data_IF_320273675753
#
_entry.id   IF_320273675753
#
_cell.length_a   1.000
_cell.length_b   1.000
_cell.length_c   1.000
_cell.angle_alpha   90.00
_cell.angle_beta   90.00
_cell.angle_gamma   90.00
#
_symmetry.space_group_name_H-M   'P 1'
#
loop_
_entity.id
_entity.type
_entity.pdbx_description
1 polymer ?
#
# COMPACT_ATOMS: atom_id res chain seq x y z
N UNK A 1 -11.63 -11.62 -1.00
CA UNK A 1 -11.80 -10.43 -1.28
C UNK A 1 -10.70 -9.97 -0.01
N UNK A 2 -10.22 -8.99 -0.06
CA UNK A 2 -8.76 -8.22 0.28
C UNK A 2 -9.35 -7.59 1.77
N UNK A 3 -9.06 -6.89 2.74
CA UNK A 3 -9.43 -6.54 3.89
C UNK A 3 -8.07 -5.11 4.12
N UNK A 4 -8.67 -3.97 4.10
CA UNK A 4 -7.74 -2.70 4.55
C UNK A 4 -8.15 -2.63 5.99
N UNK A 5 -7.57 -1.68 6.75
CA UNK A 5 -7.37 -1.17 7.75
C UNK A 5 -6.07 0.29 8.36
N UNK A 6 -6.81 1.53 8.27
CA UNK A 6 -6.08 2.06 8.35
C UNK A 6 -6.33 3.14 9.77
N UNK A 7 -5.33 4.02 10.30
CA UNK A 7 -5.84 4.43 11.47
C UNK A 7 -4.69 5.66 11.44
N UNK A 8 -5.55 6.56 11.78
CA UNK A 8 -4.88 8.26 12.42
C UNK A 8 -5.36 8.65 13.67
N UNK A 9 -3.96 8.85 14.88
CA UNK A 9 -4.54 8.68 16.26
C UNK A 9 -3.54 9.41 16.90
N UNK A 10 -3.81 9.04 18.18
CA UNK A 10 -2.85 9.27 19.38
C UNK A 10 -2.10 8.23 19.93
N UNK A 11 -2.42 7.09 19.26
CA UNK A 11 -2.00 5.77 20.16
C UNK A 11 -1.33 5.00 19.08
N UNK A 12 -0.27 4.59 19.43
CA UNK A 12 0.70 3.41 18.41
C UNK A 12 -0.80 2.56 17.53
N UNK A 13 -0.41 2.62 16.08
CA UNK A 13 -1.43 2.71 15.04
C UNK A 13 -0.92 0.92 15.33
N UNK A 14 0.23 0.31 15.17
CA UNK A 14 0.50 -1.08 14.96
C UNK A 14 -0.56 -1.92 15.21
N UNK A 15 -0.61 -2.03 16.86
CA UNK A 15 -1.65 -2.95 17.67
C UNK A 15 -3.13 -2.87 17.33
N UNK A 16 -3.47 -1.73 16.97
CA UNK A 16 -4.77 -1.21 16.35
C UNK A 16 -4.68 -1.70 14.76
N UNK A 17 -3.73 -1.59 13.96
CA UNK A 17 -3.94 -2.23 12.52
C UNK A 17 -4.09 -3.78 12.53
N UNK A 18 -3.16 -4.62 13.56
CA UNK A 18 -2.90 -5.97 13.34
C UNK A 18 -4.02 -6.25 13.91
N UNK A 19 -4.71 -6.18 14.85
CA UNK A 19 -6.15 -6.66 15.52
C UNK A 19 -7.20 -6.40 14.84
N UNK A 20 -7.42 -5.65 13.36
CA UNK A 20 -8.56 -4.97 12.68
C UNK A 20 -7.60 -5.96 11.51
N UNK A 21 -6.64 -6.21 10.81
CA UNK A 21 -6.07 -7.10 10.38
C UNK A 21 -6.97 -8.87 10.41
N UNK A 22 -6.19 -8.84 11.83
CA UNK A 22 -7.07 -10.59 11.86
C UNK A 22 -8.36 -10.65 12.13
N UNK A 23 -9.19 -9.67 12.47
CA UNK A 23 -10.92 -9.79 12.14
C UNK A 23 -11.37 -9.61 10.81
N UNK A 24 -10.15 -9.33 9.56
CA UNK A 24 -10.23 -9.28 8.13
C UNK A 24 -9.82 -10.70 7.75
N UNK A 25 -8.94 -11.56 8.43
CA UNK A 25 -8.11 -12.26 7.65
C UNK A 25 -8.58 -14.00 6.67
N UNK A 26 -10.34 -13.90 7.67
CA UNK A 26 -11.36 -14.68 6.98
C UNK A 26 -11.13 -14.41 5.36
N UNK A 27 -11.27 -12.97 4.91
CA UNK A 27 -11.60 -12.21 3.43
C UNK A 27 -10.25 -12.70 2.81
N UNK A 28 -8.97 -12.86 3.18
CA UNK A 28 -8.16 -12.71 2.75
C UNK A 28 -6.57 -12.87 2.96
N UNK A 29 -6.24 -14.68 3.21
CA UNK A 29 -4.92 -14.79 3.56
C UNK A 29 -3.50 -15.46 3.15
N UNK A 30 -3.42 -15.12 1.83
CA UNK A 30 -2.25 -15.69 0.91
C UNK A 30 -1.40 -14.68 1.17
N UNK A 31 -1.45 -13.33 1.48
CA UNK A 31 -0.24 -12.65 2.29
C UNK A 31 -0.74 -11.62 2.96
N UNK A 32 -0.33 -10.46 3.94
CA UNK A 32 -0.61 -9.42 4.76
C UNK A 32 0.60 -8.18 4.85
N UNK A 33 0.34 -7.07 5.01
CA UNK A 33 1.30 -6.41 5.41
C UNK A 33 0.98 -5.15 6.02
N UNK A 34 2.01 -4.35 6.42
CA UNK A 34 1.70 -2.73 7.42
C UNK A 34 2.36 -2.28 7.22
N UNK A 35 2.30 -0.82 6.73
CA UNK A 35 2.73 0.23 7.39
C UNK A 35 2.56 1.57 8.37
N UNK A 36 3.63 1.77 9.11
CA UNK A 36 3.66 2.14 10.02
C UNK A 36 4.43 4.05 10.05
N UNK A 37 4.11 4.91 10.13
CA UNK A 37 4.64 6.28 10.30
C UNK A 37 4.63 7.15 11.75
N UNK A 38 5.43 7.53 11.97
CA UNK A 38 5.48 8.30 13.00
C UNK A 38 5.78 10.22 12.72
N UNK A 39 5.08 10.19 11.36
CA UNK A 39 4.95 11.37 11.12
C UNK A 39 6.04 11.88 10.28
N UNK A 40 7.21 11.41 10.14
CA UNK A 40 8.88 12.04 9.27
C UNK A 40 8.93 10.85 9.09
N UNK A 41 9.18 9.34 9.20
CA UNK A 41 9.82 7.79 8.81
C UNK A 41 8.64 7.14 8.63
N UNK A 42 9.03 6.45 7.80
CA UNK A 42 7.49 4.95 7.69
C UNK A 42 8.54 3.57 7.70
N UNK A 43 7.88 2.84 8.41
CA UNK A 43 8.25 1.40 8.16
C UNK A 43 7.33 0.48 7.79
N UNK A 44 7.78 -0.38 7.02
CA UNK A 44 6.69 -1.01 6.29
C UNK A 44 7.75 -2.63 6.40
N UNK A 45 6.33 -3.19 6.76
CA UNK A 45 6.52 -5.38 6.71
C UNK A 45 5.60 -5.80 6.01
N UNK A 46 6.17 -7.03 5.02
CA UNK A 46 4.93 -8.03 4.06
C UNK A 46 5.42 -8.85 4.37
N UNK A 47 4.44 -9.96 4.47
CA UNK A 47 4.74 -11.44 4.72
C UNK A 47 3.68 -12.46 3.33
N UNK A 48 4.36 -13.17 2.91
CA UNK A 48 3.65 -14.10 1.95
C UNK A 48 2.84 -14.97 3.20
N UNK A 49 1.34 -15.37 3.37
CA UNK A 49 0.93 -16.44 4.58
C UNK A 49 -0.17 -15.72 5.34
N UNK A 50 -0.74 -16.07 5.91
CA UNK A 50 -1.51 -15.63 7.06
C UNK A 50 -0.56 -14.46 7.99
N UNK A 51 -1.57 -13.99 8.78
CA UNK A 51 -0.81 -12.87 9.96
C UNK A 51 -0.11 -13.35 11.15
N UNK A 52 -0.01 -14.40 11.15
CA UNK A 52 0.78 -14.70 12.44
C UNK A 52 2.35 -14.78 11.60
N UNK A 53 2.45 -15.02 10.24
CA UNK A 53 4.04 -15.02 10.00
C UNK A 53 4.13 -13.12 9.57
N UNK A 54 3.18 -12.25 9.54
CA UNK A 54 3.85 -11.71 9.53
C UNK A 54 3.86 -10.75 11.11
N UNK A 55 3.14 -11.29 11.65
CA UNK A 55 3.62 -10.90 13.60
C UNK A 55 5.06 -11.32 13.99
N UNK A 56 5.52 -12.14 13.22
CA UNK A 56 6.99 -13.17 13.54
C UNK A 56 7.68 -12.54 12.86
N UNK A 57 7.37 -11.65 11.87
CA UNK A 57 8.80 -10.65 11.51
C UNK A 57 8.85 -9.49 11.52
N UNK A 58 7.49 -8.85 12.37
CA UNK A 58 7.00 -7.45 12.83
C UNK A 58 8.23 -7.49 14.71
N UNK A 59 8.19 -9.08 14.93
CA UNK A 59 8.91 -9.00 16.08
C UNK A 59 10.21 -9.06 16.33
N UNK A 60 10.88 -9.32 14.48
CA UNK A 60 12.29 -8.95 14.24
C UNK A 60 12.89 -7.52 14.44
N UNK A 61 11.59 -6.78 13.90
CA UNK A 61 12.06 -4.92 13.05
C UNK A 61 12.03 -4.30 14.62
N UNK A 62 13.08 -3.66 14.94
CA UNK A 62 13.14 -2.68 15.96
C UNK A 62 12.11 -1.34 15.44
N UNK A 63 11.43 -0.64 16.83
CA UNK A 63 11.08 0.78 16.63
C UNK A 63 10.30 0.74 15.31
N UNK A 64 9.34 -0.23 15.28
CA UNK A 64 8.25 0.09 14.04
C UNK A 64 6.89 0.32 15.32
N UNK A 65 6.96 1.72 15.56
CA UNK A 65 5.64 2.32 15.81
C UNK A 65 5.59 3.82 15.26
N UNK A 66 4.05 4.40 15.92
CA UNK A 66 3.82 5.36 15.19
C UNK A 66 2.11 5.71 14.88
N UNK A 67 1.65 7.02 15.37
CA UNK A 67 0.08 7.52 15.15
C UNK A 67 -0.64 7.03 14.05
N UNK A 68 0.08 6.82 12.88
CA UNK A 68 -0.34 6.73 11.57
C UNK A 68 0.31 5.06 11.20
N UNK A 69 -1.34 4.86 10.70
CA UNK A 69 -0.44 2.85 10.19
C UNK A 69 -1.62 3.01 9.02
N UNK A 70 -1.38 1.77 7.93
CA UNK A 70 -2.41 1.30 7.12
C UNK A 70 -1.75 -0.45 7.37
N UNK A 71 -2.58 -1.43 6.80
CA UNK A 71 -2.64 -2.80 6.55
C UNK A 71 -3.72 -3.37 5.58
N UNK A 72 -3.06 -4.29 5.35
CA UNK A 72 -3.62 -4.93 4.17
C UNK A 72 -3.83 -6.65 4.19
N UNK A 73 -5.17 -7.49 4.42
CA UNK A 73 -4.70 -9.08 3.97
C UNK A 73 -5.31 -8.79 2.60
N UNK A 74 -4.67 -9.65 2.01
CA UNK A 74 -4.43 -10.36 0.20
C UNK A 74 -5.84 -11.10 0.04
N UNK A 75 -6.02 -11.46 -1.26
CA UNK A 75 -6.22 -12.12 -2.14
C UNK A 75 -6.25 -11.90 -3.19
N UNK A 76 -5.07 -12.46 -3.65
CA UNK A 76 -4.42 -12.58 -5.20
C UNK A 76 -5.22 -12.35 -5.99
N UNK A 77 -5.17 -11.40 -7.03
CA UNK A 77 -5.73 -11.21 -8.48
C UNK A 77 -4.36 -11.25 -9.37
N UNK A 78 -3.79 -9.95 -9.01
CA UNK A 78 -2.39 -9.70 -9.89
C UNK A 78 -1.11 -10.39 -9.52
N UNK A 79 -0.51 -10.59 -9.57
CA UNK A 79 0.87 -11.17 -9.38
C UNK A 79 0.49 -12.67 -8.41
N UNK A 80 1.14 -13.73 -8.28
CA UNK A 80 1.56 -14.69 -7.28
C UNK A 80 1.25 -14.05 -5.57
N UNK A 81 0.83 -15.24 -4.66
CA UNK A 81 1.15 -14.73 -3.18
C UNK A 81 2.67 -14.67 -2.88
N UNK A 82 3.17 -13.61 -2.71
CA UNK A 82 4.89 -13.66 -2.26
C UNK A 82 4.65 -12.32 -1.58
N UNK A 83 6.25 -11.59 -1.11
CA UNK A 83 6.27 -10.76 0.32
C UNK A 83 6.32 -9.90 -1.01
N UNK A 84 6.97 -9.57 -2.08
CA UNK A 84 6.88 -8.45 -2.95
C UNK A 84 5.57 -7.89 -3.77
N UNK A 85 4.81 -8.96 -4.02
CA UNK A 85 3.47 -8.58 -4.29
C UNK A 85 2.29 -8.07 -3.28
N UNK A 86 2.81 -8.93 -2.12
CA UNK A 86 2.15 -8.09 -0.87
C UNK A 86 1.86 -6.37 -0.77
N UNK A 87 0.84 -6.09 0.06
CA UNK A 87 0.64 -4.81 -0.14
C UNK A 87 1.05 -4.36 1.86
N UNK A 88 2.06 -3.48 1.66
CA UNK A 88 1.26 -1.88 0.46
C UNK A 88 2.35 -2.04 -0.27
N UNK A 89 2.33 -1.36 -1.22
CA UNK A 89 3.31 -0.92 -2.11
C UNK A 89 3.71 0.23 -1.85
N UNK A 90 5.04 0.51 -2.24
CA UNK A 90 5.84 2.14 -2.19
C UNK A 90 6.49 2.22 -3.27
N UNK A 91 6.15 3.87 -3.80
CA UNK A 91 6.70 4.83 -4.53
C UNK A 91 7.53 4.62 -5.05
N UNK A 92 8.11 5.08 -6.08
CA UNK A 92 9.76 4.81 -6.51
C UNK A 92 10.39 5.87 -6.10
N UNK A 93 9.70 6.94 -5.61
CA UNK A 93 10.65 7.76 -4.73
C UNK A 93 10.46 7.24 -3.16
N UNK A 94 10.01 6.38 -2.47
CA UNK A 94 10.29 5.67 -1.38
C UNK A 94 9.21 6.83 -0.73
N UNK A 95 8.29 7.77 -0.86
CA UNK A 95 7.39 8.70 -0.26
C UNK A 95 6.17 8.41 0.25
N UNK A 96 5.32 7.53 -0.94
CA UNK A 96 4.55 7.06 -0.64
C UNK A 96 4.12 5.87 -0.59
N UNK A 97 2.83 5.32 0.31
CA UNK A 97 2.58 4.05 0.47
C UNK A 97 0.93 3.61 0.32
N UNK A 98 0.57 2.96 -0.42
CA UNK A 98 -0.17 2.34 -0.68
C UNK A 98 -1.10 1.03 -0.53
N UNK A 99 -2.29 0.73 -0.36
CA UNK A 99 -3.15 -0.29 -0.17
C UNK A 99 -4.39 -0.61 -0.78
N UNK A 100 -4.17 -1.01 -1.39
CA UNK A 100 -5.80 -1.26 -2.49
C UNK A 100 -6.74 -2.54 -2.61
N UNK A 101 -7.69 -2.21 -2.55
CA UNK A 101 -8.62 -3.61 -2.97
C UNK A 101 -9.44 -3.50 -4.19
N UNK A 102 -9.30 -4.24 -5.33
CA UNK A 102 -10.18 -4.72 -6.46
C UNK A 102 -9.42 -4.81 -7.82
N UNK A 103 -9.35 -4.30 -8.48
CA UNK A 103 -8.85 -4.22 -10.08
C UNK A 103 -8.79 -2.76 -10.79
N UNK A 104 -7.54 -2.72 -11.28
CA UNK A 104 -7.26 -1.58 -12.28
C UNK A 104 -6.99 -1.95 -13.44
N UNK A 105 -8.39 -2.46 -14.01
CA UNK A 105 -8.22 -2.62 -15.53
C UNK A 105 -7.20 -2.15 -16.84
N UNK A 106 -7.01 -1.00 -16.64
CA UNK A 106 -6.31 -0.62 -17.38
C UNK A 106 -4.51 -0.25 -17.18
N UNK A 107 -4.37 -0.82 -15.93
CA UNK A 107 -3.26 -1.21 -14.99
C UNK A 107 -1.35 -1.17 -16.09
N UNK A 108 -1.90 -2.26 -17.19
CA UNK A 108 -1.16 -2.44 -18.22
C UNK A 108 -0.50 -0.66 -19.27
N UNK A 109 -1.52 -0.29 -19.57
CA UNK A 109 -1.31 1.21 -20.45
C UNK A 109 -0.69 2.12 -19.62
N UNK A 110 -1.37 2.69 -18.06
CA UNK A 110 -0.56 3.22 -17.23
C UNK A 110 0.61 2.59 -16.55
N UNK A 111 0.88 1.58 -16.82
CA UNK A 111 2.13 1.17 -16.36
C UNK A 111 4.00 1.32 -17.43
N UNK A 112 3.07 0.77 -18.76
CA UNK A 112 3.79 1.72 -20.13
C UNK A 112 4.04 3.14 -20.13
N UNK A 113 2.82 3.88 -19.67
CA UNK A 113 3.32 5.26 -19.33
C UNK A 113 4.34 5.83 -18.53
N UNK A 114 4.09 5.31 -17.26
CA UNK A 114 5.03 5.64 -16.10
C UNK A 114 6.48 4.93 -16.44
N UNK A 115 6.76 3.91 -16.99
CA UNK A 115 7.86 3.38 -17.91
C UNK A 115 8.81 4.87 -18.74
N UNK A 116 7.82 5.08 -19.05
CA UNK A 116 8.19 5.92 -20.55
C UNK A 116 8.83 7.02 -19.90
N UNK A 117 7.76 7.62 -18.66
CA UNK A 117 8.54 8.90 -17.45
C UNK A 117 9.68 8.16 -16.78
N UNK A 118 10.12 6.87 -16.59
CA UNK A 118 11.54 6.80 -15.98
C UNK A 118 11.11 6.17 -14.95
N UNK A 119 9.75 5.39 -14.54
CA UNK A 119 9.70 4.55 -13.64
C UNK A 119 10.03 3.42 -13.42
N UNK A 120 10.02 2.70 -12.54
CA UNK A 120 10.85 1.17 -12.18
C UNK A 120 9.34 0.93 -11.79
N UNK A 121 9.50 -0.77 -11.77
CA UNK A 121 8.18 -1.43 -11.25
C UNK A 121 8.70 -2.69 -10.63
N UNK A 122 8.37 -3.48 -9.29
CA UNK A 122 9.13 -4.33 -8.88
C UNK A 122 8.36 -5.79 -8.69
N UNK A 123 7.14 -5.53 -8.26
CA UNK A 123 6.28 -6.49 -8.19
C UNK A 123 5.28 -6.34 -9.84
N UNK A 124 4.33 -7.51 -9.57
CA UNK A 124 3.47 -7.87 -10.58
C UNK A 124 2.05 -7.27 -10.67
N UNK A 125 1.64 -6.11 -9.34
CA UNK A 125 0.94 -5.56 -8.96
C UNK A 125 0.17 -4.55 -9.43
N UNK A 126 -1.27 -4.17 -10.08
CA UNK A 126 -1.87 -3.55 -10.09
C UNK A 126 -1.80 -2.17 -9.38
N UNK A 127 -1.69 -2.74 -8.14
CA UNK A 127 -1.41 -1.89 -7.08
C UNK A 127 -0.23 -1.10 -7.32
N UNK A 128 1.06 -1.21 -7.47
CA UNK A 128 2.14 -0.68 -7.63
C UNK A 128 1.87 0.20 -8.60
N UNK A 129 1.07 0.03 -9.61
CA UNK A 129 1.14 0.76 -10.70
C UNK A 129 0.31 2.11 -10.11
N UNK A 130 -0.63 1.90 -9.43
CA UNK A 130 -1.50 3.00 -8.95
C UNK A 130 -0.99 4.26 -8.00
N UNK A 131 0.19 3.26 -6.85
CA UNK A 131 1.01 4.71 -6.16
C UNK A 131 2.11 5.30 -6.88
N UNK A 132 2.56 4.40 -8.28
CA UNK A 132 3.48 5.10 -8.79
C UNK A 132 2.68 6.65 -9.68
N UNK A 133 1.51 5.96 -10.21
CA UNK A 133 0.62 7.49 -10.69
C UNK A 133 0.66 8.42 -10.10
N UNK A 134 -0.27 8.23 -8.97
CA UNK A 134 -0.23 8.56 -7.99
C UNK A 134 0.74 9.49 -7.52
N UNK A 135 2.22 9.42 -7.44
CA UNK A 135 3.40 10.20 -7.39
C UNK A 135 3.87 10.96 -7.76
N UNK A 136 3.51 10.42 -9.49
CA UNK A 136 3.71 11.20 -11.14
C UNK A 136 3.16 12.52 -11.15
N UNK A 137 1.45 12.52 -10.78
CA UNK A 137 0.70 13.58 -10.87
C UNK A 137 1.01 14.04 -9.57
N UNK A 138 1.54 13.67 -8.28
CA UNK A 138 2.05 14.79 -7.28
C UNK A 138 2.85 15.90 -7.69
N UNK A 139 3.98 14.86 -8.33
CA UNK A 139 5.27 15.31 -8.39
C UNK A 139 5.68 16.59 -9.80
N UNK A 140 4.68 15.99 -10.79
CA UNK A 140 4.67 16.72 -12.18
C UNK A 140 3.55 18.08 -11.97
N UNK A 141 2.81 18.09 -11.40
CA UNK A 141 1.48 19.23 -11.00
C UNK A 141 2.03 20.26 -9.55
N UNK A 142 3.27 19.40 -8.98
CA UNK A 142 3.41 20.39 -7.71
C UNK A 142 1.95 20.52 -6.57
N UNK A 143 1.51 18.77 -6.35
CA UNK A 143 0.07 19.16 -5.39
C UNK A 143 -0.13 18.55 -4.09
N UNK A 144 -0.62 18.92 -3.58
CA UNK A 144 -0.88 18.09 -2.32
C UNK A 144 -1.75 16.82 -2.84
N UNK A 145 -1.06 15.57 -1.51
CA UNK A 145 -1.82 14.36 -1.96
C UNK A 145 -2.94 14.58 -2.19
N UNK A 146 -3.96 14.51 -1.52
CA UNK A 146 -5.69 14.19 -1.91
C UNK A 146 -5.74 15.32 -3.28
N UNK A 147 -5.16 15.97 -3.48
CA UNK A 147 -5.52 16.81 -4.96
C UNK A 147 -5.15 15.30 -6.11
N UNK A 148 -3.80 15.44 -5.89
CA UNK A 148 -2.92 14.01 -6.74
C UNK A 148 -3.75 13.20 -6.91
N UNK A 149 -3.93 12.28 -5.35
CA UNK A 149 -5.49 10.81 -5.78
C UNK A 149 -6.37 11.72 -6.25
N UNK A 150 -7.05 12.69 -6.56
CA UNK A 150 -8.46 12.52 -7.44
C UNK A 150 -8.07 12.52 -8.52
N UNK A 151 -6.83 13.58 -9.17
CA UNK A 151 -6.50 13.22 -10.70
C UNK A 151 -6.06 12.55 -11.20
N UNK A 152 -5.18 11.35 -10.29
CA UNK A 152 -4.38 9.97 -10.60
C UNK A 152 -6.30 9.11 -10.99
N UNK A 153 -6.86 9.07 -9.73
CA UNK A 153 -7.94 8.14 -10.08
C UNK A 153 -8.60 8.73 -11.28
N UNK A 154 -9.03 9.57 -12.08
CA UNK A 154 -9.76 10.17 -12.72
C UNK A 154 -9.20 9.12 -14.25
N UNK A 155 -7.52 8.58 -14.47
CA UNK A 155 -6.93 7.80 -15.38
C UNK A 155 -7.29 6.30 -14.91
N UNK A 156 -7.95 6.08 -13.73
CA UNK A 156 -7.98 4.26 -13.54
C UNK A 156 -9.36 3.94 -13.94
N UNK A 157 -9.62 2.77 -14.71
CA UNK A 157 -10.62 2.10 -15.03
C UNK A 157 -10.58 1.53 -14.16
N UNK A 158 -12.05 0.93 -13.49
CA UNK A 158 -12.32 -0.55 -12.57
C UNK A 158 -12.42 -0.60 -11.32
N UNK A 159 -13.02 -0.77 -10.98
CA UNK A 159 -13.60 -0.67 -9.16
C UNK A 159 -12.60 -0.99 -7.57
N UNK A 160 -12.15 0.07 -7.24
CA UNK A 160 -11.58 -0.04 -6.30
C UNK A 160 -11.67 0.70 -4.44
N UNK A 161 -10.54 0.32 -4.12
CA UNK A 161 -11.15 1.06 -2.46
C UNK A 161 -9.38 1.21 -2.20
N UNK A 162 -9.10 2.40 -1.92
CA UNK A 162 -7.64 2.43 -1.39
C UNK A 162 -7.27 3.41 -0.31
N UNK A 163 -6.15 2.99 0.45
CA UNK A 163 -5.74 3.75 1.58
C UNK A 163 -4.44 4.02 1.51
N UNK A 164 -4.13 5.85 0.89
CA UNK A 164 -2.85 6.04 0.63
C UNK A 164 -1.90 6.73 2.25
N UNK A 165 -0.70 6.54 2.36
CA UNK A 165 -0.65 7.41 3.26
C UNK A 165 1.54 8.20 2.56
N UNK A 166 1.32 9.63 3.05
CA UNK A 166 2.27 10.17 2.29
C UNK A 166 3.05 10.69 3.85
N UNK A 167 4.27 10.50 3.73
CA UNK A 167 5.13 10.60 5.21
C UNK A 167 6.24 11.75 4.69
N UNK A 168 6.13 12.46 3.57
CA UNK A 168 7.20 13.16 3.31
C UNK A 168 6.76 14.70 3.41
N UNK A 169 6.60 15.66 4.43
CA UNK A 169 5.91 16.74 5.02
C UNK A 169 7.10 18.00 4.55
#
# INVERSE_FOLDING_TARGET
MCGIVGYVGNKDSLNIILKGLKRLEYRGYDSSGVAISDGNTARFCKSKGKINKLEKKLKKIKDISGPIGIGHTRWATHGEPSDINAHPHMSNSGKLLLVHNGIIENYNTLKEKLINEGFSFVSETDTEVLVNLIEFVKQSEKLKLGEAVQIALRQVIGAYAICVMDYDR
#
